data_IF_716248471260
#
_entry.id   IF_716248471260
#
_cell.length_a   1.000
_cell.length_b   1.000
_cell.length_c   1.000
_cell.angle_alpha   90.00
_cell.angle_beta   90.00
_cell.angle_gamma   90.00
#
_symmetry.space_group_name_H-M   'P 1'
#
loop_
_entity.id
_entity.type
_entity.pdbx_description
1 polymer ?
#
# COMPACT_ATOMS: atom_id res chain seq x y z
N UNK A 1 89.20 -10.34 33.58
CA UNK A 1 89.29 -10.01 31.86
C UNK A 1 89.15 -11.25 31.21
N UNK A 2 88.45 -10.93 30.74
CA UNK A 2 88.11 -12.62 29.10
C UNK A 2 88.07 -13.64 29.76
N UNK A 3 86.44 -13.88 28.85
CA UNK A 3 86.21 -14.56 27.68
C UNK A 3 86.47 -15.91 27.78
N UNK A 4 84.78 -16.49 28.33
CA UNK A 4 84.47 -18.12 27.28
C UNK A 4 83.53 -18.91 27.86
N UNK A 5 82.44 -18.16 28.91
CA UNK A 5 81.50 -18.85 29.02
C UNK A 5 79.94 -18.02 28.77
N UNK A 6 80.12 -17.63 26.84
CA UNK A 6 78.98 -17.19 26.21
C UNK A 6 78.92 -17.86 25.14
N UNK A 7 78.71 -19.02 25.00
CA UNK A 7 78.41 -19.62 24.05
C UNK A 7 78.17 -21.12 24.37
N UNK A 8 76.82 -21.00 24.57
CA UNK A 8 76.03 -22.54 24.89
C UNK A 8 74.82 -22.50 25.01
N UNK A 9 74.28 -21.34 25.51
CA UNK A 9 72.82 -20.91 25.59
C UNK A 9 72.23 -20.03 24.77
N UNK A 10 72.15 -20.29 23.30
CA UNK A 10 71.76 -19.87 22.18
C UNK A 10 70.82 -20.38 21.12
N UNK A 11 70.54 -21.89 21.59
CA UNK A 11 69.55 -22.69 20.51
C UNK A 11 69.05 -23.48 21.12
N UNK A 12 68.22 -23.20 22.36
CA UNK A 12 67.41 -23.23 22.90
C UNK A 12 66.15 -23.02 23.46
N UNK A 13 65.95 -21.49 23.37
CA UNK A 13 65.14 -20.63 23.27
C UNK A 13 64.18 -19.74 22.34
N UNK A 14 64.45 -20.44 21.32
CA UNK A 14 64.06 -20.04 19.91
C UNK A 14 63.36 -21.08 19.85
N UNK A 15 62.69 -22.42 20.27
CA UNK A 15 61.66 -23.28 19.77
C UNK A 15 60.64 -23.29 20.65
N UNK A 16 60.27 -22.53 21.89
CA UNK A 16 58.96 -22.19 22.93
C UNK A 16 58.37 -21.83 22.56
N UNK A 17 58.78 -20.38 21.68
CA UNK A 17 58.17 -18.82 21.41
C UNK A 17 57.29 -18.82 20.30
N UNK A 18 56.98 -20.51 19.22
CA UNK A 18 56.28 -20.51 18.28
C UNK A 18 54.68 -21.26 17.94
N UNK A 19 54.31 -20.73 19.25
CA UNK A 19 52.75 -21.52 19.46
C UNK A 19 51.93 -20.56 20.61
N UNK A 20 51.90 -19.10 20.52
CA UNK A 20 51.02 -18.23 20.83
C UNK A 20 50.47 -16.68 19.97
N UNK A 21 50.95 -17.05 18.81
CA UNK A 21 50.15 -16.38 17.89
C UNK A 21 48.95 -16.97 17.97
N UNK A 22 47.77 -15.94 18.01
CA UNK A 22 46.42 -15.75 17.08
C UNK A 22 46.68 -15.66 16.08
N UNK A 23 46.66 -16.65 14.93
CA UNK A 23 46.30 -16.55 13.89
C UNK A 23 45.61 -15.28 13.37
N UNK A 24 46.11 -14.28 12.63
CA UNK A 24 45.34 -13.21 12.57
C UNK A 24 44.57 -13.90 11.57
N UNK A 25 43.17 -14.71 11.58
CA UNK A 25 42.07 -14.73 10.96
C UNK A 25 42.15 -13.46 10.23
N UNK A 26 42.44 -13.65 8.43
CA UNK A 26 41.57 -12.46 8.04
C UNK A 26 40.19 -12.58 8.16
N UNK A 27 39.71 -11.66 9.37
CA UNK A 27 38.62 -10.92 9.63
C UNK A 27 38.38 -10.00 8.52
N UNK A 28 38.11 -10.44 6.87
CA UNK A 28 38.15 -9.26 6.04
C UNK A 28 37.19 -8.59 6.86
N UNK A 29 37.49 -6.96 6.98
CA UNK A 29 36.75 -6.06 7.22
C UNK A 29 35.17 -5.88 6.72
N UNK A 30 34.90 -7.13 5.71
CA UNK A 30 33.52 -7.47 5.71
C UNK A 30 32.51 -7.30 6.95
N UNK A 31 32.62 -6.73 8.06
CA UNK A 31 32.13 -5.98 8.97
C UNK A 31 30.83 -6.31 7.98
N UNK A 32 30.30 -6.84 7.08
CA UNK A 32 28.54 -6.39 7.23
C UNK A 32 28.14 -5.23 8.27
N UNK A 33 27.71 -4.11 7.74
CA UNK A 33 27.42 -3.30 8.63
C UNK A 33 26.20 -3.39 8.68
N UNK A 34 25.70 -4.34 9.97
CA UNK A 34 24.60 -4.76 9.90
C UNK A 34 23.60 -3.66 9.76
N UNK A 35 22.62 -3.56 8.92
CA UNK A 35 21.65 -2.72 8.63
C UNK A 35 20.44 -2.64 9.62
N UNK A 36 20.60 -1.45 9.87
CA UNK A 36 19.64 -1.28 11.81
C UNK A 36 18.30 -1.70 10.87
N UNK A 37 17.50 -2.66 11.49
CA UNK A 37 16.37 -3.40 11.33
C UNK A 37 15.35 -2.46 11.84
N UNK A 38 14.64 -1.96 10.85
CA UNK A 38 13.59 -1.52 10.87
C UNK A 38 11.94 -2.12 10.54
N UNK A 39 11.20 -1.58 11.66
CA UNK A 39 10.20 -1.98 12.05
C UNK A 39 9.10 -1.59 11.04
N UNK A 40 7.80 -2.06 11.12
CA UNK A 40 6.72 -2.24 10.48
C UNK A 40 5.49 -2.54 10.34
N UNK A 41 4.33 -1.64 10.87
CA UNK A 41 3.00 -2.39 11.39
C UNK A 41 2.46 -3.54 10.04
N UNK A 42 2.16 -4.49 10.54
CA UNK A 42 1.61 -5.25 9.10
C UNK A 42 -0.23 -5.83 9.64
N UNK A 43 -0.63 -5.53 8.64
CA UNK A 43 -2.19 -5.90 8.84
C UNK A 43 -2.19 -7.07 7.85
N UNK A 44 -2.65 -8.23 8.30
CA UNK A 44 -2.87 -9.13 7.43
C UNK A 44 -3.99 -8.80 6.59
N UNK A 45 -5.25 -8.34 7.52
CA UNK A 45 -6.96 -8.03 6.70
C UNK A 45 -7.65 -9.34 6.67
N UNK A 46 -8.75 -9.76 6.18
CA UNK A 46 -9.34 -10.70 5.28
C UNK A 46 -8.78 -11.08 4.08
N UNK A 47 -10.15 -12.15 4.16
CA UNK A 47 -9.80 -12.79 2.62
C UNK A 47 -8.44 -13.48 2.38
N UNK A 48 -8.39 -13.20 1.49
CA UNK A 48 -6.82 -13.15 0.63
C UNK A 48 -6.14 -12.56 1.39
N UNK A 49 -5.73 -11.26 2.15
CA UNK A 49 -5.04 -10.78 2.87
C UNK A 49 -4.28 -11.31 3.30
N UNK A 50 -4.52 -13.01 4.37
CA UNK A 50 -3.55 -13.77 5.16
C UNK A 50 -2.71 -14.19 3.83
N UNK A 51 -3.02 -14.79 2.83
CA UNK A 51 -1.91 -15.48 2.66
C UNK A 51 -1.34 -14.64 1.30
N UNK A 52 -1.55 -13.63 0.98
CA UNK A 52 -1.02 -12.93 0.21
C UNK A 52 0.28 -11.99 1.05
N UNK A 53 -0.02 -11.70 2.47
CA UNK A 53 0.92 -11.12 3.52
C UNK A 53 1.76 -12.11 3.91
N UNK A 54 1.28 -12.96 3.91
CA UNK A 54 2.67 -14.42 4.45
C UNK A 54 3.76 -14.54 3.41
N UNK A 55 3.04 -13.93 1.89
CA UNK A 55 3.80 -14.61 1.04
C UNK A 55 5.21 -13.36 0.68
N UNK A 56 4.51 -12.33 1.08
CA UNK A 56 5.65 -10.89 1.10
C UNK A 56 6.55 -11.51 2.42
N UNK A 57 6.29 -11.89 3.66
CA UNK A 57 6.90 -12.18 4.60
C UNK A 57 7.90 -13.33 4.42
N UNK A 58 7.56 -14.26 3.91
CA UNK A 58 8.15 -15.48 3.74
C UNK A 58 9.52 -14.97 2.71
N UNK A 59 9.01 -14.30 1.65
CA UNK A 59 9.99 -13.41 1.10
C UNK A 59 11.13 -12.74 1.18
N UNK A 60 10.67 -11.43 1.98
CA UNK A 60 11.41 -11.01 2.76
C UNK A 60 12.07 -11.66 3.83
N UNK A 61 11.82 -12.40 4.32
CA UNK A 61 12.94 -13.19 5.37
C UNK A 61 13.45 -14.25 4.26
N UNK A 62 13.68 -14.87 3.12
CA UNK A 62 14.65 -15.52 2.08
C UNK A 62 15.57 -15.00 1.86
N UNK A 63 14.92 -13.29 1.40
CA UNK A 63 15.93 -12.18 0.71
C UNK A 63 16.53 -11.61 2.22
N UNK A 64 16.54 -12.30 3.26
CA UNK A 64 17.63 -11.60 4.54
C UNK A 64 17.07 -9.98 4.34
N UNK A 65 15.76 -9.43 4.44
CA UNK A 65 15.74 -8.15 4.10
C UNK A 65 15.71 -7.08 5.61
N UNK A 66 15.96 -6.50 6.32
CA UNK A 66 16.52 -5.84 7.43
C UNK A 66 14.86 -5.42 8.35
N UNK A 67 14.15 -6.22 8.01
CA UNK A 67 12.66 -5.71 8.24
C UNK A 67 11.64 -6.76 9.32
N UNK A 68 11.48 -6.15 10.36
CA UNK A 68 10.80 -7.06 11.62
C UNK A 68 9.76 -6.37 11.37
N UNK A 69 8.57 -7.35 11.25
CA UNK A 69 7.35 -6.90 11.44
C UNK A 69 6.49 -7.39 12.85
N UNK A 70 5.68 -6.11 12.62
CA UNK A 70 4.81 -5.86 14.51
C UNK A 70 3.44 -5.94 13.97
N UNK A 71 2.82 -7.50 14.16
CA UNK A 71 1.69 -7.90 13.23
C UNK A 71 0.50 -7.62 14.50
N UNK A 72 -0.78 -7.34 13.77
CA UNK A 72 -2.11 -7.25 14.24
C UNK A 72 -3.18 -7.92 13.52
N UNK A 73 -3.64 -8.59 14.07
CA UNK A 73 -4.74 -9.18 13.63
C UNK A 73 -5.91 -8.48 13.82
N UNK A 74 -6.53 -7.65 12.97
CA UNK A 74 -7.35 -6.87 12.72
C UNK A 74 -8.49 -7.55 11.78
N UNK A 75 -9.71 -7.55 11.71
CA UNK A 75 -11.11 -7.93 10.40
C UNK A 75 -11.78 -7.07 10.82
N UNK A 76 -12.47 -6.73 9.48
CA UNK A 76 -13.77 -5.64 9.26
C UNK A 76 -14.75 -7.12 8.91
N UNK A 77 -14.55 -7.83 9.54
CA UNK A 77 -16.23 -8.80 10.06
C UNK A 77 -16.74 -9.14 10.78
N UNK A 78 -15.45 -8.55 12.33
CA UNK A 78 -16.18 -8.88 13.56
C UNK A 78 -17.49 -7.97 13.81
N UNK A 79 -17.62 -7.10 13.52
CA UNK A 79 -18.38 -5.57 13.27
C UNK A 79 -20.13 -5.64 12.77
N UNK A 80 -20.33 -7.18 11.76
CA UNK A 80 -21.25 -6.79 10.57
C UNK A 80 -21.93 -8.29 10.68
N UNK A 81 -21.86 -9.26 11.87
CA UNK A 81 -22.84 -10.06 12.50
C UNK A 81 -23.52 -9.78 13.42
N UNK A 82 -25.11 -9.72 13.20
CA UNK A 82 -26.06 -9.15 14.09
C UNK A 82 -25.52 -9.80 15.85
N UNK A 83 -25.33 -8.74 16.66
CA UNK A 83 -25.15 -8.54 18.30
C UNK A 83 -25.06 -10.05 18.75
N UNK A 84 -24.09 -11.02 18.12
CA UNK A 84 -23.27 -11.89 18.89
C UNK A 84 -21.61 -11.61 19.01
N UNK A 85 -21.82 -10.67 20.35
CA UNK A 85 -20.45 -10.20 21.41
C UNK A 85 -19.82 -11.08 21.88
N UNK A 86 -19.92 -12.71 21.70
CA UNK A 86 -19.01 -13.80 22.48
C UNK A 86 -17.41 -13.90 21.68
N UNK A 87 -17.60 -13.48 20.46
CA UNK A 87 -16.49 -13.76 19.85
C UNK A 87 -15.37 -12.96 19.82
N UNK A 88 -15.52 -11.31 20.92
CA UNK A 88 -14.41 -10.68 21.01
C UNK A 88 -13.59 -10.92 22.06
N UNK A 89 -12.42 -11.15 21.77
CA UNK A 89 -12.18 -11.50 23.44
C UNK A 89 -11.17 -10.28 23.88
N UNK A 90 -11.87 -8.66 23.71
CA UNK A 90 -11.61 -7.83 24.05
C UNK A 90 -13.08 -7.28 24.69
N UNK A 91 -14.11 -8.06 25.02
CA UNK A 91 -14.82 -7.92 25.44
C UNK A 91 -15.09 -7.41 26.96
N UNK A 92 -14.35 -7.98 28.03
CA UNK A 92 -14.27 -7.76 29.45
C UNK A 92 -13.70 -6.70 29.52
N UNK A 93 -13.06 -5.87 28.72
CA UNK A 93 -12.28 -4.85 28.98
C UNK A 93 -13.25 -3.17 29.08
N UNK A 94 -14.00 -3.26 28.19
CA UNK A 94 -15.48 -2.53 27.37
C UNK A 94 -16.45 -2.35 27.98
N UNK A 95 -16.71 -1.95 29.09
CA UNK A 95 -18.24 -1.05 29.43
C UNK A 95 -18.54 -0.21 28.51
N UNK A 96 -19.42 -0.27 27.44
CA UNK A 96 -20.05 -0.06 26.29
C UNK A 96 -20.99 1.45 27.20
N UNK A 97 -20.72 2.99 26.79
CA UNK A 97 -21.29 3.50 27.36
C UNK A 97 -22.92 3.90 26.64
N UNK A 98 -23.91 3.26 27.70
CA UNK A 98 -25.43 3.47 27.28
C UNK A 98 -25.84 4.65 26.66
N UNK A 99 -25.23 5.53 26.82
CA UNK A 99 -25.93 7.09 26.30
C UNK A 99 -25.67 7.10 24.58
N UNK A 100 -24.71 5.98 24.16
CA UNK A 100 -24.75 5.64 23.12
C UNK A 100 -25.45 5.01 22.04
N UNK A 101 -26.59 4.19 22.44
CA UNK A 101 -27.38 3.74 22.25
C UNK A 101 -29.38 4.35 22.03
N UNK A 102 -29.19 5.82 22.85
CA UNK A 102 -30.50 6.50 23.42
C UNK A 102 -30.87 7.41 21.83
N UNK A 103 -30.23 8.48 21.70
CA UNK A 103 -30.76 9.20 20.73
C UNK A 103 -30.18 9.20 19.31
N UNK A 104 -29.38 8.27 19.39
CA UNK A 104 -28.22 9.12 17.88
C UNK A 104 -28.77 7.92 16.86
N UNK A 105 -29.60 8.29 16.01
CA UNK A 105 -29.55 7.95 14.42
C UNK A 105 -28.21 7.09 13.69
N UNK A 106 -28.59 6.18 13.70
CA UNK A 106 -27.33 5.41 13.18
C UNK A 106 -26.43 5.94 11.92
N UNK A 107 -27.40 6.55 11.43
CA UNK A 107 -26.85 7.28 9.65
C UNK A 107 -27.66 8.65 9.79
N UNK A 108 -28.04 9.41 10.74
CA UNK A 108 -28.26 10.39 10.32
C UNK A 108 -27.25 11.90 10.92
N UNK A 109 -26.35 11.83 10.51
CA UNK A 109 -25.41 13.42 10.58
C UNK A 109 -26.18 14.05 9.28
N UNK A 110 -25.56 15.27 9.84
CA UNK A 110 -26.14 16.44 9.06
C UNK A 110 -24.38 16.79 8.38
N UNK A 111 -24.82 17.96 7.72
CA UNK A 111 -23.25 18.23 6.99
C UNK A 111 -22.59 19.23 8.20
N UNK A 112 -22.97 19.66 9.32
CA UNK A 112 -22.27 20.41 10.37
C UNK A 112 -22.10 19.04 11.14
N UNK A 113 -22.14 17.79 11.34
CA UNK A 113 -21.50 17.31 12.06
C UNK A 113 -20.30 16.31 11.55
N UNK A 114 -20.56 16.35 10.14
CA UNK A 114 -19.31 15.95 9.45
C UNK A 114 -17.90 17.00 9.20
N UNK A 115 -18.42 18.63 9.26
CA UNK A 115 -17.22 19.48 9.68
C UNK A 115 -16.86 19.75 10.84
N UNK A 116 -17.11 19.17 12.08
CA UNK A 116 -16.85 18.90 13.12
C UNK A 116 -16.36 17.99 13.17
N UNK A 117 -16.08 17.11 12.13
CA UNK A 117 -15.58 15.37 12.66
C UNK A 117 -15.81 14.73 13.88
N UNK A 118 -17.04 14.78 13.86
CA UNK A 118 -17.56 14.35 15.31
C UNK A 118 -17.94 12.67 14.38
N UNK A 119 -17.26 11.74 14.94
CA UNK A 119 -18.09 10.40 14.45
C UNK A 119 -17.68 9.82 13.44
N UNK A 120 -16.44 10.74 12.79
CA UNK A 120 -16.02 10.03 11.50
C UNK A 120 -15.83 9.32 11.03
N UNK A 121 -15.36 8.11 12.47
CA UNK A 121 -15.23 6.66 12.26
C UNK A 121 -16.18 6.52 13.48
N UNK A 122 -17.24 4.96 13.35
CA UNK A 122 -17.38 4.22 14.69
C UNK A 122 -16.31 3.48 15.56
N UNK A 123 -15.12 3.38 14.64
CA UNK A 123 -14.02 2.67 15.36
C UNK A 123 -12.97 3.68 15.85
N UNK A 124 -12.17 3.96 17.04
CA UNK A 124 -11.62 4.92 17.19
C UNK A 124 -10.16 3.74 17.84
N UNK A 125 -9.31 3.85 16.91
CA UNK A 125 -7.70 2.85 17.44
C UNK A 125 -7.43 3.44 18.83
N UNK A 126 -7.75 4.55 19.35
CA UNK A 126 -6.98 4.74 21.02
C UNK A 126 -7.84 3.83 21.45
N UNK A 127 -9.12 3.80 21.52
CA UNK A 127 -9.90 2.95 22.42
C UNK A 127 -10.12 1.11 21.95
N UNK A 128 -10.22 0.91 21.06
CA UNK A 128 -10.54 -0.61 20.45
C UNK A 128 -9.18 -1.39 20.04
N UNK A 129 -8.01 -0.64 19.40
CA UNK A 129 -6.99 -0.86 19.01
C UNK A 129 -5.77 -0.27 19.75
N UNK A 130 -5.70 -0.29 21.00
CA UNK A 130 -4.37 1.16 21.43
C UNK A 130 -3.26 0.64 21.18
N UNK A 131 -2.63 -0.55 21.20
CA UNK A 131 -1.67 -1.35 20.80
C UNK A 131 -1.46 -1.03 19.35
N UNK A 132 -2.51 -1.71 18.46
CA UNK A 132 -2.19 -0.90 16.73
C UNK A 132 -1.83 0.37 16.75
N UNK A 133 -2.46 1.01 17.48
CA UNK A 133 -2.52 2.58 17.37
C UNK A 133 -1.42 2.87 17.93
N UNK A 134 -0.59 2.72 18.73
CA UNK A 134 0.69 3.04 19.33
C UNK A 134 1.89 2.75 18.31
N UNK A 135 1.66 1.29 17.43
CA UNK A 135 2.60 0.61 16.55
C UNK A 135 2.69 1.01 15.18
N UNK A 136 1.64 1.85 14.81
CA UNK A 136 1.58 2.73 13.65
C UNK A 136 2.36 4.32 14.01
N UNK A 137 1.94 4.96 15.14
CA UNK A 137 2.51 6.09 15.63
C UNK A 137 3.97 5.95 15.71
N UNK A 138 4.54 4.85 16.13
CA UNK A 138 5.84 4.59 16.23
C UNK A 138 6.44 3.89 14.70
N UNK A 139 6.20 3.27 13.80
CA UNK A 139 7.10 2.77 13.00
C UNK A 139 6.25 3.74 11.67
N UNK A 140 5.16 4.37 11.91
CA UNK A 140 5.02 4.99 10.35
C UNK A 140 4.71 4.41 9.24
N UNK A 141 5.44 3.16 9.09
CA UNK A 141 4.83 2.64 8.06
C UNK A 141 4.13 1.09 7.68
N UNK A 142 3.03 1.41 7.38
CA UNK A 142 2.08 -0.13 7.66
C UNK A 142 1.66 -0.74 5.94
N UNK A 143 2.19 -2.20 6.26
CA UNK A 143 1.93 -2.84 5.07
C UNK A 143 0.54 -3.84 5.81
N UNK A 144 -0.63 -3.91 3.99
CA UNK A 144 -1.67 -4.24 4.86
C UNK A 144 -2.30 -5.21 3.73
N UNK A 145 -2.92 -6.03 3.79
CA UNK A 145 -3.86 -6.62 3.13
C UNK A 145 -5.37 -5.86 2.88
N UNK A 146 -6.15 -6.79 2.12
CA UNK A 146 -7.48 -6.04 2.53
C UNK A 146 -8.17 -6.27 3.29
N UNK A 147 -9.32 -5.26 3.64
CA UNK A 147 -10.77 -5.58 4.79
C UNK A 147 -11.64 -5.67 4.15
N UNK A 148 -12.63 -6.67 4.85
CA UNK A 148 -13.77 -6.99 4.82
C UNK A 148 -14.28 -5.35 4.88
N UNK A 149 -15.40 -5.16 4.46
CA UNK A 149 -16.68 -3.68 4.77
C UNK A 149 -17.72 -3.98 4.67
N UNK A 150 -18.85 -4.30 5.41
CA UNK A 150 -19.93 -4.43 5.65
C UNK A 150 -20.94 -3.16 5.54
N UNK A 151 -20.24 -2.04 6.62
CA UNK A 151 -20.54 -0.92 6.89
C UNK A 151 -19.77 0.11 6.99
N UNK A 152 -19.99 0.98 5.77
CA UNK A 152 -18.94 2.30 5.72
C UNK A 152 -17.98 2.87 7.26
N UNK A 153 -19.21 2.97 8.02
CA UNK A 153 -19.18 3.73 9.37
C UNK A 153 -18.08 2.70 10.28
N UNK A 154 -18.00 1.25 10.04
CA UNK A 154 -16.99 0.39 10.87
C UNK A 154 -16.22 -0.44 9.56
N UNK A 155 -15.52 0.36 9.02
CA UNK A 155 -14.63 0.30 7.93
C UNK A 155 -13.14 0.70 8.28
N UNK A 156 -12.47 -0.58 8.56
CA UNK A 156 -11.07 -0.57 8.86
C UNK A 156 -10.35 0.58 8.03
N UNK A 157 -10.51 0.63 6.91
CA UNK A 157 -9.12 1.02 5.64
C UNK A 157 -10.32 2.60 6.52
N UNK A 158 -11.73 3.12 6.32
CA UNK A 158 -11.87 4.54 6.88
C UNK A 158 -11.47 4.72 8.19
N UNK A 159 -11.39 4.21 9.07
CA UNK A 159 -10.31 4.30 10.49
C UNK A 159 -9.44 4.95 9.90
N UNK A 160 -8.26 3.98 9.49
CA UNK A 160 -7.37 4.18 8.88
C UNK A 160 -6.76 5.32 8.34
N UNK A 161 -7.66 6.05 7.40
CA UNK A 161 -7.65 7.24 6.26
C UNK A 161 -7.84 8.07 7.31
N UNK A 162 -9.34 8.31 7.95
CA UNK A 162 -9.11 9.18 9.10
C UNK A 162 -8.51 9.66 10.32
N UNK A 163 -8.12 9.06 11.02
CA UNK A 163 -6.82 8.61 11.67
C UNK A 163 -6.05 9.33 11.76
N UNK A 164 -5.10 8.59 10.34
CA UNK A 164 -3.91 9.21 10.23
C UNK A 164 -3.64 10.26 9.08
N UNK A 165 -4.88 10.72 8.77
CA UNK A 165 -4.86 11.39 7.51
C UNK A 165 -4.52 11.04 6.24
N UNK A 166 -4.84 9.56 5.70
CA UNK A 166 -4.26 8.91 4.37
C UNK A 166 -5.30 9.71 3.52
N UNK A 167 -5.62 11.03 2.88
CA UNK A 167 -5.81 11.96 1.98
C UNK A 167 -6.21 11.20 0.91
N UNK A 168 -4.81 10.84 0.87
CA UNK A 168 -4.51 10.51 -1.13
C UNK A 168 -4.26 9.00 -0.58
N UNK A 169 -5.05 8.39 -1.74
CA UNK A 169 -5.12 6.65 -2.43
C UNK A 169 -4.73 6.89 -3.74
N UNK A 170 -3.12 6.20 -3.49
CA UNK A 170 -2.38 6.08 -5.31
C UNK A 170 -2.18 4.84 -5.70
N UNK A 171 -2.45 5.16 -6.96
CA UNK A 171 -2.85 3.67 -7.28
C UNK A 171 -2.05 3.81 -8.98
N UNK A 172 -0.72 3.46 -9.28
CA UNK A 172 -0.03 3.27 -10.14
C UNK A 172 -0.06 2.27 -11.29
N UNK A 173 -0.79 2.50 -12.63
CA UNK A 173 -1.53 1.83 -13.52
C UNK A 173 -0.74 1.58 -14.31
N UNK A 174 0.45 0.56 -14.06
CA UNK A 174 1.27 0.00 -14.53
C UNK A 174 1.20 -1.48 -14.69
N UNK A 175 1.15 -2.18 -15.70
CA UNK A 175 1.72 -3.50 -15.54
C UNK A 175 2.96 -3.64 -15.50
N UNK A 176 3.04 -5.03 -14.57
CA UNK A 176 4.66 -5.32 -14.38
C UNK A 176 5.31 -5.36 -16.30
N UNK A 177 6.05 -4.60 -16.57
CA UNK A 177 6.29 -4.29 -18.08
C UNK A 177 6.59 -5.92 -18.96
N UNK A 178 7.17 -6.98 -18.00
CA UNK A 178 7.49 -8.41 -18.40
C UNK A 178 6.39 -9.40 -18.02
N UNK A 179 4.71 -9.21 -18.20
CA UNK A 179 4.14 -10.08 -17.95
C UNK A 179 4.03 -11.15 -19.17
N UNK A 180 3.77 -12.01 -19.14
CA UNK A 180 3.97 -13.12 -20.30
C UNK A 180 3.22 -12.69 -21.33
N UNK A 181 3.87 -12.92 -22.47
CA UNK A 181 2.65 -12.95 -23.43
C UNK A 181 1.73 -13.76 -23.62
N UNK A 182 1.75 -15.10 -22.49
CA UNK A 182 0.80 -15.85 -22.31
C UNK A 182 -0.63 -15.15 -21.23
N UNK A 183 -0.30 -14.27 -21.24
CA UNK A 183 -1.22 -13.74 -19.81
C UNK A 183 -2.21 -12.47 -21.02
N UNK A 184 -3.28 -13.15 -20.61
CA UNK A 184 -4.02 -11.81 -21.48
C UNK A 184 -4.52 -10.62 -20.45
N UNK A 185 -4.11 -9.23 -21.76
CA UNK A 185 -4.78 -8.01 -21.06
C UNK A 185 -5.19 -7.59 -22.57
N UNK A 186 -6.78 -6.94 -22.04
CA UNK A 186 -7.08 -6.36 -23.11
C UNK A 186 -6.22 -5.21 -23.62
N UNK A 187 -5.12 -4.58 -22.89
CA UNK A 187 -4.18 -3.52 -23.30
C UNK A 187 -3.07 -3.98 -22.71
N UNK A 188 -1.78 -3.13 -23.32
CA UNK A 188 -0.46 -3.24 -22.61
C UNK A 188 0.16 -2.56 -22.99
N UNK A 189 0.96 -1.59 -21.95
CA UNK A 189 1.99 -0.54 -22.19
C UNK A 189 1.24 0.51 -21.72
N UNK A 190 0.19 0.58 -20.68
CA UNK A 190 -0.73 1.77 -20.43
C UNK A 190 -0.15 2.19 -18.89
N UNK A 191 0.16 3.59 -18.90
CA UNK A 191 1.40 4.23 -17.67
C UNK A 191 0.36 5.29 -16.91
N UNK A 192 -0.47 4.87 -16.05
CA UNK A 192 -1.41 6.03 -15.51
C UNK A 192 -0.84 5.90 -13.82
N UNK A 193 -1.26 7.05 -13.14
CA UNK A 193 -1.61 7.04 -12.21
C UNK A 193 -2.87 7.25 -11.90
N UNK A 194 -3.48 6.70 -10.71
CA UNK A 194 -4.76 7.13 -10.09
C UNK A 194 -4.81 8.00 -8.76
N UNK A 195 -4.67 8.92 -8.37
CA UNK A 195 -4.57 10.32 -7.14
C UNK A 195 -6.12 9.90 -6.88
N UNK A 196 -6.63 9.44 -6.13
CA UNK A 196 -8.13 9.65 -5.48
C UNK A 196 -7.84 10.16 -3.76
N UNK A 197 -8.63 11.52 -3.32
CA UNK A 197 -9.39 11.98 -2.49
C UNK A 197 -9.78 10.60 -1.45
N UNK A 198 -9.69 10.48 -0.80
CA UNK A 198 -9.88 8.57 0.07
C UNK A 198 -10.47 9.12 1.23
N UNK A 199 -10.98 10.66 1.75
CA UNK A 199 -11.55 10.61 3.57
C UNK A 199 -13.35 12.00 2.88
N UNK A 200 -13.12 12.23 1.62
CA UNK A 200 -14.94 12.90 2.20
C UNK A 200 -15.48 12.21 0.77
N UNK A 201 -16.45 12.61 0.18
CA UNK A 201 -17.48 12.43 -1.21
C UNK A 201 -18.37 11.77 -0.46
N UNK A 202 -19.01 10.60 -1.22
CA UNK A 202 -19.84 9.47 -1.17
C UNK A 202 -19.64 8.71 0.24
N UNK A 203 -18.25 8.44 -0.03
CA UNK A 203 -17.67 7.60 1.37
C UNK A 203 -17.83 7.91 2.78
N UNK A 204 -18.37 9.40 3.07
CA UNK A 204 -18.61 10.22 4.34
C UNK A 204 -19.66 9.08 5.29
N UNK A 205 -20.42 8.65 4.21
CA UNK A 205 -21.43 7.45 5.06
C UNK A 205 -22.45 8.52 5.51
N UNK A 206 -22.50 9.26 4.90
CA UNK A 206 -23.87 9.94 5.78
C UNK A 206 -25.24 10.12 5.29
N UNK A 207 -26.18 8.87 5.91
CA UNK A 207 -27.54 8.80 4.94
C UNK A 207 -28.61 8.29 6.05
N UNK A 208 -30.01 9.05 5.37
CA UNK A 208 -30.79 9.10 6.29
C UNK A 208 -32.05 8.66 5.54
N UNK A 209 -33.08 7.91 6.45
CA UNK A 209 -34.40 7.57 5.63
C UNK A 209 -35.23 9.46 6.24
N UNK A 210 -35.90 9.65 5.53
CA UNK A 210 -36.88 11.20 5.74
C UNK A 210 -37.89 10.37 5.83
N UNK A 211 -38.46 9.84 5.32
CA UNK A 211 -40.10 9.06 5.51
C UNK A 211 -39.54 7.37 4.96
N UNK A 212 -39.84 6.48 5.46
CA UNK A 212 -40.31 5.48 4.83
C UNK A 212 -40.09 4.98 3.20
N UNK A 213 -39.23 4.44 2.45
CA UNK A 213 -39.04 4.37 1.04
C UNK A 213 -38.71 5.77 0.86
N UNK A 214 -37.73 6.54 1.50
CA UNK A 214 -36.85 7.79 0.62
C UNK A 214 -36.11 7.80 1.73
N UNK A 215 -34.86 8.05 1.17
CA UNK A 215 -33.57 8.09 1.53
C UNK A 215 -32.48 9.02 1.16
N UNK A 216 -32.41 9.69 1.62
CA UNK A 216 -30.83 11.07 1.22
C UNK A 216 -29.66 10.58 1.66
N UNK A 217 -28.71 10.16 1.15
CA UNK A 217 -27.35 10.12 0.45
C UNK A 217 -26.16 11.98 0.54
N UNK A 218 -25.49 11.83 1.65
CA UNK A 218 -24.93 13.10 2.04
C UNK A 218 -23.65 13.36 0.99
N UNK A 219 -23.31 13.70 -0.13
CA UNK A 219 -22.39 13.80 -0.59
C UNK A 219 -21.36 14.92 -0.47
N UNK A 220 -20.18 14.97 0.79
CA UNK A 220 -19.39 16.66 1.01
C UNK A 220 -18.41 16.50 0.61
N UNK A 221 -18.10 17.87 -0.17
CA UNK A 221 -16.88 18.03 -0.68
C UNK A 221 -16.66 18.83 -0.32
N UNK A 222 -14.87 19.51 -0.05
CA UNK A 222 -14.57 20.71 1.03
C UNK A 222 -13.66 21.31 0.17
N UNK A 223 -13.22 22.19 -0.11
CA UNK A 223 -11.99 23.15 -0.55
C UNK A 223 -11.20 22.46 0.24
N UNK A 224 -10.68 22.27 1.21
CA UNK A 224 -9.64 21.95 1.59
C UNK A 224 -8.86 20.85 1.40
N UNK A 225 -9.89 19.84 1.54
CA UNK A 225 -10.16 18.52 0.71
C UNK A 225 -9.27 18.36 -0.65
N UNK A 226 -10.49 19.02 -1.27
CA UNK A 226 -9.93 19.24 -3.07
C UNK A 226 -8.67 19.82 -3.19
N UNK A 227 -8.56 20.80 -2.38
CA UNK A 227 -7.09 21.66 -2.97
C UNK A 227 -5.87 20.66 -2.37
N UNK A 228 -6.18 19.90 -1.50
CA UNK A 228 -4.68 19.10 -0.75
C UNK A 228 -4.43 18.31 -1.85
N UNK A 229 -5.95 17.56 -2.46
CA UNK A 229 -5.65 16.36 -3.61
C UNK A 229 -5.31 16.60 -4.79
N UNK A 230 -6.03 18.12 -5.06
CA UNK A 230 -5.08 18.48 -6.09
C UNK A 230 -3.61 18.77 -6.14
N UNK A 231 -3.13 19.28 -4.94
CA UNK A 231 -1.54 19.90 -4.46
C UNK A 231 -0.95 18.55 -4.78
N UNK A 232 -1.14 17.44 -3.72
CA UNK A 232 -0.86 16.23 -4.02
C UNK A 232 -0.32 15.43 -5.50
N UNK A 233 -1.55 15.63 -6.03
CA UNK A 233 -1.43 14.97 -7.48
C UNK A 233 -0.39 15.92 -8.47
N UNK A 234 -0.47 17.02 -8.38
CA UNK A 234 0.37 17.99 -9.32
C UNK A 234 1.91 17.87 -8.76
N UNK A 235 2.23 17.42 -7.40
CA UNK A 235 3.24 17.22 -6.77
C UNK A 235 4.07 16.24 -7.26
N UNK A 236 2.94 15.29 -6.81
CA UNK A 236 3.19 13.73 -7.50
C UNK A 236 3.82 13.77 -8.95
N UNK A 237 2.78 14.18 -9.89
CA UNK A 237 3.33 14.59 -11.34
C UNK A 237 4.78 14.90 -11.41
N UNK A 238 5.15 16.08 -10.93
CA UNK A 238 6.21 16.78 -11.02
C UNK A 238 7.40 15.97 -10.35
N UNK A 239 7.46 15.53 -9.11
CA UNK A 239 8.35 14.35 -8.86
C UNK A 239 8.67 13.11 -9.42
N UNK A 240 7.48 12.51 -10.21
CA UNK A 240 7.30 11.01 -11.38
C UNK A 240 7.64 11.60 -12.36
N UNK A 241 8.44 12.75 -12.77
CA UNK A 241 8.46 13.11 -13.90
C UNK A 241 7.30 13.15 -15.28
N UNK A 242 5.66 13.19 -14.68
CA UNK A 242 4.68 12.95 -15.48
C UNK A 242 4.12 14.73 -15.92
N UNK A 243 3.88 14.39 -17.53
CA UNK A 243 3.73 15.83 -17.42
C UNK A 243 2.23 16.59 -17.96
N UNK A 244 1.05 15.84 -17.70
CA UNK A 244 0.00 15.74 -17.20
C UNK A 244 -0.82 14.96 -16.37
N UNK A 245 -2.27 16.27 -15.46
CA UNK A 245 -2.86 15.89 -14.47
C UNK A 245 -3.96 15.98 -15.11
N UNK A 246 -4.91 15.19 -15.30
CA UNK A 246 -6.18 14.63 -15.20
C UNK A 246 -7.48 15.10 -14.39
N UNK A 247 -8.24 15.69 -14.30
CA UNK A 247 -9.25 16.15 -13.08
C UNK A 247 -10.76 15.35 -13.64
N UNK A 248 -11.12 14.00 -13.29
CA UNK A 248 -12.14 13.65 -13.24
C UNK A 248 -13.50 14.17 -12.07
N UNK A 249 -14.09 13.89 -13.04
CA UNK A 249 -15.33 14.50 -11.91
C UNK A 249 -16.82 13.92 -12.97
N UNK A 250 -18.22 14.93 -12.27
CA UNK A 250 -19.27 15.03 -13.06
C UNK A 250 -20.14 16.35 -12.98
N UNK A 251 -19.07 17.51 -13.03
CA UNK A 251 -20.02 18.64 -12.25
C UNK A 251 -20.64 19.09 -13.88
N UNK A 252 -21.09 18.48 -14.91
CA UNK A 252 -21.95 18.76 -15.95
C UNK A 252 -23.18 18.65 -15.30
N UNK A 253 -23.22 17.88 -14.08
CA UNK A 253 -24.91 17.15 -13.50
C UNK A 253 -24.31 18.13 -12.41
N UNK A 254 -23.08 17.67 -11.40
CA UNK A 254 -23.18 18.15 -9.65
C UNK A 254 -22.34 19.32 -9.79
N UNK A 255 -23.18 20.44 -10.26
CA UNK A 255 -22.68 22.02 -10.36
C UNK A 255 -21.91 22.54 -9.06
N UNK A 256 -22.69 21.83 -8.04
CA UNK A 256 -22.05 23.28 -6.55
C UNK A 256 -20.54 21.83 -5.95
N UNK A 257 -20.69 20.31 -6.01
CA UNK A 257 -19.85 19.69 -4.94
C UNK A 257 -18.60 19.55 -6.57
N UNK A 258 -19.37 18.87 -7.55
CA UNK A 258 -17.76 18.94 -8.42
C UNK A 258 -17.24 19.95 -8.78
N UNK A 259 -18.24 20.94 -9.04
CA UNK A 259 -17.72 21.96 -9.29
C UNK A 259 -16.85 23.47 -8.69
N UNK A 260 -16.88 22.64 -7.42
CA UNK A 260 -15.83 23.32 -6.55
C UNK A 260 -14.45 22.27 -6.67
N UNK A 261 -14.96 21.03 -6.84
CA UNK A 261 -13.70 20.42 -7.05
C UNK A 261 -12.50 20.48 -8.21
N UNK A 262 -13.61 20.91 -9.34
CA UNK A 262 -12.73 21.45 -10.35
C UNK A 262 -12.43 22.66 -10.98
N UNK A 263 -12.57 23.39 -9.46
CA UNK A 263 -12.31 24.82 -9.44
C UNK A 263 -11.12 24.84 -7.91
N UNK A 264 -10.85 24.32 -7.23
CA UNK A 264 -9.97 24.12 -6.51
C UNK A 264 -8.51 23.29 -7.45
N UNK A 265 -9.16 22.46 -8.47
CA UNK A 265 -8.01 21.78 -9.65
C UNK A 265 -7.50 22.53 -10.25
N UNK A 266 -8.02 23.54 -11.13
CA UNK A 266 -7.47 24.49 -11.87
C UNK A 266 -6.90 25.65 -11.24
N UNK A 267 -7.35 26.11 -9.72
CA UNK A 267 -6.67 26.61 -9.03
C UNK A 267 -5.47 26.41 -8.85
N UNK A 268 -5.02 25.10 -8.48
CA UNK A 268 -3.74 24.31 -8.28
C UNK A 268 -2.70 24.36 -9.93
N UNK A 269 -3.56 24.14 -10.63
CA UNK A 269 -2.81 23.99 -11.75
C UNK A 269 -1.81 24.99 -12.63
N UNK A 270 -2.76 26.47 -11.97
CA UNK A 270 -1.95 27.54 -11.75
C UNK A 270 -0.62 27.74 -11.37
N UNK A 271 -0.30 26.69 -10.66
CA UNK A 271 1.26 26.88 -9.59
C UNK A 271 2.06 25.70 -10.33
N UNK A 272 1.67 25.61 -11.26
CA UNK A 272 2.90 24.19 -12.04
C UNK A 272 1.94 24.50 -13.77
N UNK A 273 2.88 25.59 -14.37
CA UNK A 273 2.73 25.71 -15.67
C UNK A 273 3.66 24.81 -16.92
N UNK A 274 4.22 23.71 -15.75
CA UNK A 274 5.28 22.83 -17.03
C UNK A 274 4.01 21.50 -16.92
N UNK A 275 2.86 21.83 -16.28
CA UNK A 275 1.91 20.39 -16.35
C UNK A 275 0.58 20.85 -16.67
N UNK A 276 0.91 19.70 -18.36
CA UNK A 276 -0.35 19.89 -18.66
C UNK A 276 -1.96 19.53 -17.59
N UNK A 277 -2.64 20.45 -17.53
CA UNK A 277 -4.04 20.15 -17.21
C UNK A 277 -5.59 19.97 -18.19
N UNK A 278 -6.11 18.81 -17.61
CA UNK A 278 -7.29 18.57 -18.51
C UNK A 278 -8.30 18.12 -17.49
N UNK A 279 -9.35 18.09 -18.11
CA UNK A 279 -10.78 17.94 -17.19
C UNK A 279 -11.78 16.56 -17.98
N UNK A 280 -11.98 15.53 -17.60
CA UNK A 280 -12.60 14.68 -18.31
C UNK A 280 -13.82 14.39 -17.37
N UNK A 281 -15.39 14.30 -17.75
CA UNK A 281 -16.78 13.88 -17.68
C UNK A 281 -16.23 12.26 -17.39
N UNK A 282 -16.90 11.83 -15.84
CA UNK A 282 -16.39 10.40 -15.12
C UNK A 282 -16.77 9.15 -16.35
N UNK A 283 -17.80 9.64 -16.76
CA UNK A 283 -18.44 8.65 -17.60
C UNK A 283 -17.58 8.78 -19.26
N UNK A 284 -17.51 9.66 -19.67
CA UNK A 284 -16.15 9.85 -20.84
C UNK A 284 -14.99 8.91 -20.13
N UNK A 285 -14.31 9.32 -19.07
CA UNK A 285 -13.22 8.69 -18.83
C UNK A 285 -12.91 7.68 -18.96
N UNK A 286 -13.95 6.61 -18.06
CA UNK A 286 -14.51 5.31 -18.50
C UNK A 286 -14.72 4.78 -19.91
N UNK A 287 -15.27 5.42 -20.64
CA UNK A 287 -15.46 4.98 -21.98
C UNK A 287 -14.31 4.87 -22.80
N UNK A 288 -13.04 6.59 -22.56
CA UNK A 288 -11.89 6.59 -23.10
C UNK A 288 -10.94 5.57 -22.66
N UNK A 289 -11.18 5.15 -21.21
CA UNK A 289 -9.85 3.57 -20.64
C UNK A 289 -10.64 2.34 -21.49
N UNK A 290 -11.70 2.30 -21.83
CA UNK A 290 -12.08 1.12 -22.82
C UNK A 290 -11.67 1.13 -23.74
N UNK A 291 -11.91 2.52 -24.79
CA UNK A 291 -11.69 2.52 -25.90
C UNK A 291 -10.29 2.69 -26.48
N UNK A 292 -9.44 3.63 -25.60
CA UNK A 292 -8.10 3.69 -26.03
C UNK A 292 -7.51 4.03 -24.49
N UNK A 293 -6.75 3.49 -23.38
CA UNK A 293 -6.16 3.97 -22.31
C UNK A 293 -4.77 4.10 -22.32
N UNK A 294 -4.32 4.58 -23.31
CA UNK A 294 -2.94 5.09 -24.33
C UNK A 294 -3.14 7.09 -23.86
N UNK A 295 -4.59 7.15 -23.86
CA UNK A 295 -4.77 8.76 -24.65
C UNK A 295 -4.61 9.11 -22.66
N UNK A 296 -4.12 8.75 -21.51
CA UNK A 296 -3.92 8.52 -20.15
C UNK A 296 -2.62 8.38 -20.10
N UNK A 297 -1.51 8.03 -20.61
CA UNK A 297 -0.38 7.62 -20.60
C UNK A 297 0.67 8.87 -20.06
N UNK A 298 1.39 8.68 -19.31
CA UNK A 298 2.28 9.58 -18.45
C UNK A 298 1.62 10.72 -18.24
N UNK A 299 0.20 10.17 -17.06
CA UNK A 299 -0.58 11.01 -16.83
C UNK A 299 -0.89 10.59 -15.24
N UNK A 300 -1.27 12.12 -14.73
CA UNK A 300 -1.63 11.34 -13.12
C UNK A 300 -3.39 11.81 -13.18
N UNK A 301 -3.73 10.94 -12.78
CA UNK A 301 -5.41 11.21 -12.56
C UNK A 301 -6.08 11.50 -11.53
N UNK A 302 -6.46 12.72 -11.31
CA UNK A 302 -7.17 13.15 -9.95
C UNK A 302 -8.39 13.36 -9.99
N UNK A 303 -9.23 12.88 -8.75
CA UNK A 303 -10.35 12.22 -8.43
C UNK A 303 -10.34 12.50 -6.95
N UNK A 304 -12.55 12.69 -7.37
CA UNK A 304 -13.09 12.47 -5.61
C UNK A 304 -13.29 11.07 -5.55
N UNK A 305 -13.52 11.09 -4.25
CA UNK A 305 -13.57 9.32 -3.44
C UNK A 305 -14.10 8.26 -4.57
N UNK A 306 -15.64 8.40 -4.74
CA UNK A 306 -16.36 7.08 -5.47
C UNK A 306 -15.71 7.24 -7.07
N UNK A 307 -15.54 8.15 -7.40
CA UNK A 307 -14.42 8.20 -9.20
C UNK A 307 -13.26 7.50 -9.32
N UNK A 308 -12.27 7.69 -8.14
CA UNK A 308 -10.90 7.27 -8.24
C UNK A 308 -11.45 5.69 -7.82
N UNK A 309 -12.18 4.92 -7.31
CA UNK A 309 -12.48 3.61 -6.82
C UNK A 309 -12.65 2.98 -8.12
N UNK A 310 -13.73 3.65 -8.91
CA UNK A 310 -14.25 3.12 -10.74
C UNK A 310 -13.45 3.41 -11.28
N UNK A 311 -12.68 4.55 -11.75
CA UNK A 311 -11.34 4.50 -12.48
C UNK A 311 -10.26 3.76 -12.29
N UNK A 312 -9.55 3.37 -11.34
CA UNK A 312 -8.44 2.67 -10.53
C UNK A 312 -8.76 0.76 -11.05
N UNK A 313 -10.28 0.64 -10.40
CA UNK A 313 -10.80 -0.58 -11.18
C UNK A 313 -10.87 -1.15 -12.16
N UNK A 314 -11.44 -0.30 -13.17
CA UNK A 314 -11.24 -0.21 -14.48
C UNK A 314 -10.12 -0.36 -15.04
N UNK A 315 -9.32 0.92 -14.83
CA UNK A 315 -7.93 0.97 -15.16
C UNK A 315 -7.11 -0.49 -14.96
N UNK A 316 -7.32 -0.81 -13.93
CA UNK A 316 -6.21 -2.08 -13.43
C UNK A 316 -7.07 -3.57 -14.24
N UNK A 317 -7.66 -3.67 -14.39
CA UNK A 317 -8.62 -4.67 -14.95
C UNK A 317 -8.07 -4.77 -16.31
N UNK A 318 -8.08 -3.76 -17.21
CA UNK A 318 -7.50 -3.73 -18.50
C UNK A 318 -5.91 -3.40 -18.83
N UNK A 319 -4.95 -3.74 -17.98
CA UNK A 319 -3.66 -3.93 -17.83
C UNK A 319 -3.25 -5.32 -17.02
N UNK A 320 -4.23 -6.07 -16.56
CA UNK A 320 -3.51 -7.52 -16.27
C UNK A 320 -4.25 -7.77 -14.72
N UNK A 321 -5.37 -7.32 -14.08
CA UNK A 321 -6.37 -7.65 -13.50
C UNK A 321 -6.05 -6.58 -11.97
N UNK A 322 -6.61 -6.76 -11.05
CA UNK A 322 -6.69 -6.04 -9.53
C UNK A 322 -5.49 -6.92 -9.09
N UNK A 323 -5.31 -7.90 -9.28
CA UNK A 323 -4.26 -8.84 -8.56
C UNK A 323 -3.02 -8.74 -8.34
N UNK A 324 -2.40 -7.83 -9.54
CA UNK A 324 -1.13 -7.59 -9.98
C UNK A 324 -0.95 -5.84 -10.04
N UNK A 325 -1.37 -5.04 -9.64
CA UNK A 325 -1.74 -3.93 -9.08
C UNK A 325 -1.25 -3.48 -7.60
N UNK A 326 -0.80 -2.48 -7.92
CA UNK A 326 -0.10 -2.32 -6.34
C UNK A 326 -0.74 -0.81 -5.79
N UNK A 327 -0.62 -0.44 -4.72
CA UNK A 327 -1.26 1.28 -4.26
C UNK A 327 -0.64 1.31 -2.84
N UNK A 328 -1.48 2.79 -2.14
CA UNK A 328 -0.50 3.14 -1.16
C UNK A 328 -2.03 4.06 -0.79
N UNK A 329 -1.60 4.66 0.28
CA UNK A 329 -2.69 5.43 0.92
C UNK A 329 -1.50 6.58 1.44
N UNK A 330 -1.83 7.69 1.32
CA UNK A 330 -0.37 8.66 1.75
C UNK A 330 -1.26 10.08 2.67
N UNK A 331 -0.35 10.55 3.38
CA UNK A 331 -1.06 11.88 4.14
C UNK A 331 -0.20 12.96 2.41
N UNK A 332 0.15 14.01 3.44
CA UNK A 332 1.54 15.08 2.67
C UNK A 332 2.40 14.76 2.21
N UNK A 333 2.44 14.95 1.00
CA UNK A 333 3.22 14.29 -0.22
C UNK A 333 4.87 14.71 0.36
N UNK A 334 4.99 16.16 1.26
CA UNK A 334 6.21 16.41 1.77
C UNK A 334 6.27 16.04 3.27
N UNK A 335 5.87 15.33 3.65
CA UNK A 335 5.56 14.64 4.99
C UNK A 335 6.08 13.29 5.20
N UNK A 336 7.84 13.09 4.34
CA UNK A 336 8.02 11.50 4.81
C UNK A 336 8.22 10.92 6.02
N UNK A 337 8.12 11.36 6.96
CA UNK A 337 8.00 10.97 8.58
C UNK A 337 6.67 10.49 8.86
N UNK A 338 5.57 10.85 7.96
CA UNK A 338 3.94 10.79 8.01
C UNK A 338 4.11 9.48 7.80
N UNK A 339 2.13 8.79 8.73
CA UNK A 339 2.08 7.58 8.47
C UNK A 339 1.69 7.51 6.55
N UNK A 340 2.31 6.29 6.27
CA UNK A 340 2.02 5.55 4.91
C UNK A 340 1.92 4.14 4.83
N UNK A 341 0.38 3.88 4.24
CA UNK A 341 0.16 2.63 4.37
C UNK A 341 -0.05 2.03 3.19
N UNK A 342 1.30 0.67 2.87
CA UNK A 342 0.75 -0.08 1.65
C UNK A 342 0.13 -1.04 1.38
N UNK A 343 -0.80 -1.04 -0.24
CA UNK A 343 -1.48 -2.34 0.18
C UNK A 343 -1.95 -2.64 -1.59
N UNK A 344 -2.78 -3.68 -1.67
CA UNK A 344 -3.11 -3.85 -3.31
C UNK A 344 -3.79 -2.83 -3.36
N UNK A 345 -3.60 -2.23 -4.59
CA UNK A 345 -3.77 -1.02 -5.38
C UNK A 345 -5.68 -1.10 -5.33
N UNK A 346 -6.34 -2.03 -5.63
CA UNK A 346 -7.58 -2.56 -5.37
C UNK A 346 -8.26 -3.09 -4.27
N UNK A 347 -8.99 -2.89 -3.74
CA UNK A 347 -9.21 -3.45 -2.07
C UNK A 347 -10.39 -4.71 -2.47
N UNK A 348 -9.85 -5.84 -2.85
CA UNK A 348 -10.55 -7.02 -3.59
C UNK A 348 -10.19 -8.13 -2.36
N UNK A 349 -11.16 -8.09 -1.33
CA UNK A 349 -10.94 -9.32 -0.55
C UNK A 349 -10.72 -10.42 -0.77
N UNK A 350 -11.57 -10.73 -2.09
CA UNK A 350 -11.25 -12.18 -2.78
C UNK A 350 -12.03 -13.27 -1.91
N UNK A 351 -12.81 -13.49 -0.98
CA UNK A 351 -13.67 -14.01 -0.01
C UNK A 351 -13.44 -15.76 -1.11
N UNK A 352 -14.18 -15.70 -1.72
CA UNK A 352 -14.70 -16.68 -2.56
C UNK A 352 -13.12 -17.66 -2.76
N UNK A 353 -11.96 -17.04 -2.62
CA UNK A 353 -11.02 -17.63 -2.92
C UNK A 353 -9.90 -18.12 -1.86
N UNK A 354 -10.47 -17.40 -0.77
CA UNK A 354 -9.48 -17.35 0.47
C UNK A 354 -9.05 -18.75 0.95
N UNK A 355 -7.93 -18.94 1.41
CA UNK A 355 -7.62 -20.18 2.07
C UNK A 355 -7.43 -21.29 0.73
N UNK A 356 -7.62 -21.02 -0.10
CA UNK A 356 -7.21 -22.02 -1.33
C UNK A 356 -5.69 -21.98 -1.64
N UNK A 357 -5.23 -21.00 -1.59
CA UNK A 357 -3.98 -20.35 -1.66
C UNK A 357 -3.62 -20.33 -3.51
N UNK A 358 -4.86 -19.67 -4.13
CA UNK A 358 -4.45 -19.38 -5.76
C UNK A 358 -4.89 -18.00 -5.89
N UNK A 359 -4.85 -17.11 -4.77
CA UNK A 359 -4.56 -15.73 -4.87
C UNK A 359 -3.44 -14.86 -5.67
N UNK A 360 -3.66 -13.95 -6.20
CA UNK A 360 -2.07 -13.62 -6.68
C UNK A 360 -1.62 -12.99 -5.80
N UNK A 361 -0.15 -13.00 -5.23
CA UNK A 361 0.56 -12.39 -4.33
C UNK A 361 1.40 -11.07 -5.38
N UNK A 362 1.32 -10.98 -6.28
CA UNK A 362 2.15 -9.23 -7.47
C UNK A 362 1.79 -8.13 -6.69
N UNK A 363 0.53 -8.03 -6.81
CA UNK A 363 0.13 -6.66 -6.50
C UNK A 363 0.84 -5.98 -4.92
N UNK A 364 0.54 -7.32 -3.58
CA UNK A 364 1.21 -6.36 -2.68
C UNK A 364 2.48 -7.01 -2.44
N UNK A 365 3.39 -7.83 -3.57
CA UNK A 365 4.50 -7.50 -3.98
C UNK A 365 5.23 -6.18 -4.48
N UNK A 366 4.49 -5.89 -5.28
CA UNK A 366 5.21 -4.97 -5.51
C UNK A 366 4.57 -3.52 -5.42
N UNK A 367 3.35 -3.64 -3.97
CA UNK A 367 3.23 -2.74 -3.15
C UNK A 367 4.69 -2.53 -1.80
N UNK A 368 5.26 -3.52 -1.16
CA UNK A 368 6.26 -4.04 -0.95
C UNK A 368 7.30 -3.51 -1.35
N UNK A 369 7.98 -3.09 -2.51
CA UNK A 369 8.94 -3.21 -3.29
C UNK A 369 8.95 -1.02 -3.14
N UNK A 370 7.77 -0.54 -3.58
CA UNK A 370 7.59 0.36 -3.14
C UNK A 370 7.40 1.13 -1.64
N UNK A 371 7.19 0.43 -0.62
CA UNK A 371 7.47 0.36 0.98
C UNK A 371 9.02 0.65 0.85
N UNK A 372 9.62 -0.12 0.68
CA UNK A 372 11.14 -0.62 0.86
C UNK A 372 11.95 0.93 -0.14
N UNK A 373 11.44 1.40 -1.32
CA UNK A 373 11.62 2.47 -1.87
C UNK A 373 11.73 4.01 -0.60
N UNK A 374 10.66 3.62 -0.26
CA UNK A 374 9.77 5.01 0.97
C UNK A 374 10.97 5.22 2.31
N UNK A 375 11.36 3.86 2.62
CA UNK A 375 11.97 3.68 3.51
C UNK A 375 13.44 3.93 3.22
N UNK A 376 14.17 3.86 1.81
CA UNK A 376 15.25 4.34 1.54
C UNK A 376 16.38 3.01 1.52
N UNK A 377 15.40 1.71 1.25
CA UNK A 377 16.13 0.29 1.07
C UNK A 377 15.94 -0.03 -0.36
N UNK A 378 16.64 1.07 -1.21
CA UNK A 378 16.52 1.14 -2.51
C UNK A 378 17.16 -0.55 -2.81
N UNK A 379 18.55 -0.85 -2.43
CA UNK A 379 19.16 -2.15 -2.69
C UNK A 379 18.20 -3.41 -2.65
N UNK A 380 17.19 -3.70 -1.32
CA UNK A 380 16.58 -4.05 -1.02
C UNK A 380 15.01 -4.22 -2.08
N UNK A 381 14.81 -2.73 -2.26
CA UNK A 381 13.82 -3.12 -3.47
C UNK A 381 13.94 -3.54 -4.27
N UNK A 382 15.11 -3.24 -5.30
CA UNK A 382 15.62 -3.81 -6.54
C UNK A 382 15.72 -5.15 -6.48
N UNK A 383 16.53 -5.76 -5.61
CA UNK A 383 16.41 -6.92 -5.38
C UNK A 383 15.14 -8.14 -5.37
N UNK A 384 14.05 -7.60 -5.37
CA UNK A 384 12.80 -8.13 -5.40
C UNK A 384 12.00 -7.43 -6.31
N UNK A 385 12.35 -6.45 -7.29
CA UNK A 385 11.59 -5.94 -8.16
C UNK A 385 12.71 -7.01 -9.70
N UNK A 386 13.88 -7.21 -9.42
CA UNK A 386 14.65 -8.06 -9.96
C UNK A 386 14.18 -9.84 -10.19
N UNK A 387 14.10 -10.02 -8.61
CA UNK A 387 13.17 -11.38 -8.96
C UNK A 387 11.84 -11.54 -9.22
N UNK A 388 11.24 -10.69 -9.36
CA UNK A 388 9.41 -10.62 -10.17
C UNK A 388 9.36 -10.21 -10.86
N UNK A 389 10.74 -9.71 -12.12
CA UNK A 389 10.83 -9.21 -13.33
C UNK A 389 11.35 -10.69 -14.10
N UNK A 390 12.18 -11.35 -13.00
CA UNK A 390 12.64 -12.57 -13.39
C UNK A 390 11.83 -13.68 -13.75
N UNK A 391 11.23 -13.64 -12.35
CA UNK A 391 10.00 -14.31 -12.60
C UNK A 391 8.96 -14.81 -13.49
N UNK A 392 8.64 -13.66 -13.74
CA UNK A 392 7.42 -12.84 -14.50
C UNK A 392 8.10 -13.57 -15.88
N UNK A 393 9.22 -13.36 -16.59
CA UNK A 393 9.69 -13.76 -17.70
C UNK A 393 10.03 -14.72 -18.10
N UNK A 394 10.37 -15.76 -17.05
CA UNK A 394 10.32 -17.23 -17.10
C UNK A 394 9.65 -18.11 -17.15
N UNK A 395 8.05 -17.40 -16.25
CA UNK A 395 6.35 -17.92 -16.01
C UNK A 395 6.00 -18.62 -16.95
N UNK A 396 6.29 -20.47 -16.68
CA UNK A 396 5.08 -21.35 -17.32
C UNK A 396 3.60 -21.09 -16.75
N UNK A 397 2.70 -22.35 -16.95
CA UNK A 397 1.25 -22.02 -16.91
C UNK A 397 1.37 -22.46 -15.36
N UNK A 398 1.93 -23.16 -15.02
CA UNK A 398 1.93 -23.80 -13.59
C UNK A 398 2.70 -22.78 -12.22
N UNK A 399 3.23 -21.77 -12.71
CA UNK A 399 3.85 -20.51 -11.91
C UNK A 399 3.00 -19.72 -11.37
N UNK A 400 2.05 -19.25 -13.10
CA UNK A 400 1.38 -18.04 -13.19
C UNK A 400 -0.09 -18.46 -12.31
N UNK A 401 -0.13 -17.64 -11.31
CA UNK A 401 -1.92 -17.40 -10.36
C UNK A 401 -3.54 -17.53 -11.58
N UNK A 402 -4.40 -18.55 -11.62
CA UNK A 402 -5.48 -18.56 -12.26
C UNK A 402 -6.07 -16.68 -12.65
N UNK A 403 -6.36 -16.01 -12.30
CA UNK A 403 -6.30 -14.69 -12.40
C UNK A 403 -5.90 -13.81 -13.92
N UNK A 404 -4.71 -14.52 -13.79
CA UNK A 404 -3.47 -13.89 -15.33
C UNK A 404 -3.34 -15.07 -16.24
N UNK A 405 -4.14 -16.49 -15.93
CA UNK A 405 -4.25 -17.28 -16.90
C UNK A 405 -3.42 -18.63 -17.03
N UNK A 406 -2.72 -18.90 -15.41
CA UNK A 406 -2.53 -20.17 -15.28
C UNK A 406 -2.94 -20.82 -14.42
N UNK A 407 -1.85 -22.14 -13.46
CA UNK A 407 -2.51 -22.96 -12.98
C UNK A 407 -2.22 -22.99 -11.87
N UNK A 408 -0.91 -22.01 -11.12
CA UNK A 408 -0.31 -22.53 -10.27
C UNK A 408 -0.67 -21.58 -9.03
N UNK A 409 -0.12 -21.90 -8.00
CA UNK A 409 -0.66 -20.79 -6.48
C UNK A 409 -0.03 -20.28 -5.87
N UNK A 410 -0.06 -19.22 -4.80
CA UNK A 410 0.30 -17.92 -4.55
C UNK A 410 2.03 -18.58 -3.94
N UNK A 411 2.00 -19.97 -3.44
CA UNK A 411 3.61 -20.33 -3.30
C UNK A 411 3.88 -20.82 -3.97
N UNK A 412 3.59 -21.65 -5.06
CA UNK A 412 4.49 -21.84 -6.32
C UNK A 412 4.87 -20.48 -6.90
N UNK A 413 4.21 -19.58 -6.96
CA UNK A 413 4.84 -18.31 -7.25
C UNK A 413 6.46 -17.71 -6.75
N UNK A 414 5.52 -17.72 -5.20
CA UNK A 414 6.98 -17.21 -4.21
C UNK A 414 7.91 -18.34 -4.40
N UNK A 415 8.18 -19.51 -4.57
CA UNK A 415 9.08 -20.08 -4.15
C UNK A 415 9.83 -20.31 -6.13
N UNK A 416 9.18 -20.06 -7.21
CA UNK A 416 9.55 -19.45 -8.23
C UNK A 416 10.36 -18.40 -7.92
N UNK A 417 10.20 -17.36 -7.26
CA UNK A 417 10.71 -15.77 -7.02
C UNK A 417 12.02 -16.07 -6.34
N UNK A 418 11.62 -17.03 -5.48
CA UNK A 418 12.60 -16.95 -4.32
C UNK A 418 14.23 -17.62 -4.77
N UNK A 419 14.11 -18.18 -5.52
CA UNK A 419 15.25 -18.72 -7.01
C UNK A 419 15.94 -17.64 -7.64
N UNK A 420 15.14 -16.69 -8.00
CA UNK A 420 15.38 -15.54 -8.73
C UNK A 420 15.92 -14.18 -8.22
N UNK A 421 15.93 -14.48 -6.41
CA UNK A 421 16.69 -13.40 -5.57
C UNK A 421 18.05 -13.07 -5.73
N UNK A 422 18.28 -12.12 -6.63
CA UNK A 422 20.27 -11.72 -6.58
C UNK A 422 20.68 -11.32 -5.15
N UNK A 423 21.97 -11.37 -5.06
CA UNK A 423 22.42 -10.92 -3.94
C UNK A 423 22.94 -9.10 -3.67
N UNK A 424 23.48 -8.87 -2.28
CA UNK A 424 23.23 -7.62 -2.56
C UNK A 424 23.92 -6.36 -3.43
N UNK A 425 24.99 -7.32 -3.80
CA UNK A 425 26.07 -6.32 -4.62
C UNK A 425 26.00 -7.16 -5.98
N UNK A 426 25.12 -7.43 -6.78
CA UNK A 426 24.81 -7.98 -7.93
C UNK A 426 24.32 -6.81 -8.25
N UNK A 427 25.92 -6.74 -9.70
CA UNK A 427 25.45 -5.55 -10.31
C UNK A 427 24.45 -5.45 -11.61
N UNK A 428 23.41 -6.66 -11.61
CA UNK A 428 22.02 -6.18 -12.24
C UNK A 428 21.00 -5.77 -12.00
N UNK A 429 20.87 -5.48 -9.94
CA UNK A 429 20.14 -4.66 -9.21
C UNK A 429 20.37 -3.07 -9.55
N UNK A 430 21.85 -2.42 -9.25
CA UNK A 430 22.08 -1.12 -9.81
C UNK A 430 21.44 0.14 -10.77
N UNK A 431 20.91 -0.24 -11.31
CA UNK A 431 20.40 0.42 -12.71
C UNK A 431 18.76 0.02 -12.54
N UNK A 432 17.93 -0.64 -11.58
CA UNK A 432 16.56 -1.00 -11.68
C UNK A 432 15.75 0.21 -11.27
#
# INVERSE_FOLDING_TARGET
MRKSIKQTFSSASSLIQAASQPSKAFFSQSALQREAIKKVTLLPGDGIGVEICSCVCELFHYANIPIQWDTYLVSGSFFGVGSDSSLNPTRNLIEEDPRRRGETNPSGGTAYSYLRKEKWSQIDPEVHYPDLHQSILNNKVVLKGPFITRDVSKSIDRMLALKYGLYAHVVPVKAPQNLPPSVFTPFRDVDMVVVRENTEAEYSGLEHQVQPGVVESLKIITRDGSMRIAKWAFEYAKQSKRSKVIAIHKANIMKKSDGLFIECCKQVAKEYPDIQYSELIVDNAVMQLVKNPHSFDNSVVVTPNLYGSIVSNTASSLVGGVGVISGFNATDINKPDAVRVFEQGNRHVAMDISGRLIANPIGLISSSIQMLDHMGMNTHANRIKFALKETLLNANPKILTPDIGGTGSSVSFIEAMMRHIPKADDPRIKDL
#
